data_IF_531766334504
#
_entry.id   IF_531766334504
#
_cell.length_a   1.000
_cell.length_b   1.000
_cell.length_c   1.000
_cell.angle_alpha   90.00
_cell.angle_beta   90.00
_cell.angle_gamma   90.00
#
_symmetry.space_group_name_H-M   'P 1'
#
loop_
_entity.id
_entity.type
_entity.pdbx_description
1 polymer ?
#
# COMPACT_ATOMS: atom_id res chain seq x y z
N UNK A 1 44.21 -37.38 -25.63
CA UNK A 1 43.83 -37.72 -24.64
C UNK A 1 43.58 -35.82 -23.87
N UNK A 2 42.48 -35.22 -24.45
CA UNK A 2 42.15 -33.87 -24.09
C UNK A 2 41.34 -33.32 -22.74
N UNK A 3 41.37 -33.30 -21.93
CA UNK A 3 41.33 -32.65 -20.54
C UNK A 3 40.50 -31.45 -20.35
N UNK A 4 39.47 -31.08 -20.68
CA UNK A 4 38.35 -30.35 -20.69
C UNK A 4 38.08 -29.75 -19.10
N UNK A 5 38.87 -28.74 -18.67
CA UNK A 5 38.50 -27.97 -17.81
C UNK A 5 37.22 -26.99 -17.84
N UNK A 6 36.38 -27.73 -17.03
CA UNK A 6 34.88 -26.65 -16.38
C UNK A 6 34.98 -25.48 -15.97
N UNK A 7 34.58 -24.42 -16.26
CA UNK A 7 34.45 -23.43 -15.36
C UNK A 7 33.29 -23.59 -14.86
N UNK A 8 34.07 -23.31 -13.55
CA UNK A 8 32.67 -23.08 -12.54
C UNK A 8 32.68 -21.36 -12.72
N UNK A 9 31.11 -21.31 -13.15
CA UNK A 9 30.80 -19.82 -12.97
C UNK A 9 30.70 -19.36 -11.57
N UNK A 10 31.20 -18.83 -10.74
CA UNK A 10 30.81 -18.38 -9.29
C UNK A 10 29.96 -17.42 -9.76
N UNK A 11 28.48 -17.61 -9.06
CA UNK A 11 27.45 -16.81 -9.00
C UNK A 11 27.62 -15.97 -7.45
N UNK A 12 27.46 -14.74 -8.13
CA UNK A 12 28.05 -14.00 -6.63
C UNK A 12 26.91 -13.50 -6.07
N UNK A 13 26.25 -14.36 -4.69
CA UNK A 13 24.69 -14.15 -4.30
C UNK A 13 24.90 -12.52 -3.90
N UNK A 14 24.06 -11.79 -4.20
CA UNK A 14 23.59 -10.33 -4.15
C UNK A 14 23.30 -10.40 -2.21
N UNK A 15 23.99 -10.64 -1.45
CA UNK A 15 23.44 -10.61 0.41
C UNK A 15 22.37 -9.51 0.28
N UNK A 16 21.42 -9.49 0.24
CA UNK A 16 20.66 -8.36 0.64
C UNK A 16 20.97 -7.94 2.58
N UNK A 17 22.07 -6.93 2.43
CA UNK A 17 22.07 -6.04 3.48
C UNK A 17 20.97 -6.50 4.25
N UNK A 18 21.28 -6.58 5.54
CA UNK A 18 19.91 -6.62 6.54
C UNK A 18 19.84 -5.20 7.22
N UNK A 19 20.22 -4.24 6.14
CA UNK A 19 20.15 -3.05 6.70
C UNK A 19 18.70 -2.12 6.76
N UNK A 20 17.96 -1.74 7.14
CA UNK A 20 16.51 -1.32 7.60
C UNK A 20 16.25 -0.58 5.81
N UNK A 21 14.98 -1.30 5.49
CA UNK A 21 14.71 -0.86 4.07
C UNK A 21 13.82 0.26 4.23
N UNK A 22 14.59 1.44 3.88
CA UNK A 22 13.89 3.04 4.13
C UNK A 22 13.10 3.71 2.61
N UNK A 23 12.17 4.14 2.88
CA UNK A 23 11.20 4.95 1.77
C UNK A 23 12.70 5.76 1.21
N UNK A 24 12.73 6.22 -0.08
CA UNK A 24 13.52 7.61 -0.69
C UNK A 24 12.95 8.38 -0.46
N UNK A 25 12.88 8.85 0.66
CA UNK A 25 12.10 10.40 0.82
C UNK A 25 13.33 11.63 1.29
N UNK A 26 13.38 12.76 0.97
CA UNK A 26 14.39 14.07 1.18
C UNK A 26 13.81 13.89 2.87
N UNK A 27 14.73 14.82 3.70
CA UNK A 27 14.33 14.47 5.44
C UNK A 27 13.44 15.76 5.50
N UNK A 28 12.39 15.47 6.37
CA UNK A 28 11.56 16.07 6.99
C UNK A 28 12.10 17.92 6.89
N UNK A 29 11.33 18.91 6.65
CA UNK A 29 11.64 19.93 6.86
C UNK A 29 10.94 20.67 8.45
N UNK A 30 12.10 21.54 8.83
CA UNK A 30 11.80 21.61 11.10
C UNK A 30 10.37 22.43 10.67
N UNK A 31 10.37 23.34 10.07
CA UNK A 31 8.94 24.10 9.21
C UNK A 31 7.61 23.38 8.66
N UNK A 32 8.17 22.14 8.56
CA UNK A 32 6.89 21.24 7.81
C UNK A 32 5.74 21.52 8.46
N UNK A 33 4.28 21.17 8.17
CA UNK A 33 3.21 21.16 8.95
C UNK A 33 2.66 19.97 9.30
N UNK A 34 2.60 20.24 10.66
CA UNK A 34 2.40 18.90 11.54
C UNK A 34 0.58 18.15 10.62
N UNK A 35 0.40 17.59 11.00
CA UNK A 35 -1.31 17.01 10.65
C UNK A 35 -2.51 17.93 10.71
N UNK A 36 -2.22 18.65 12.05
CA UNK A 36 -3.92 19.47 11.81
C UNK A 36 -3.76 20.46 11.51
N UNK A 37 -2.44 21.11 11.08
CA UNK A 37 -2.24 22.10 10.07
C UNK A 37 -2.26 22.18 8.51
N UNK A 38 -2.36 21.04 8.42
CA UNK A 38 -2.37 20.46 7.02
C UNK A 38 -3.87 20.21 6.58
N UNK A 39 -4.59 19.35 7.54
CA UNK A 39 -6.23 19.36 7.74
C UNK A 39 -6.66 21.04 7.19
N UNK A 40 -6.13 21.65 8.34
CA UNK A 40 -6.73 23.42 7.94
C UNK A 40 -6.75 23.79 6.80
N UNK A 41 -5.00 23.81 5.87
CA UNK A 41 -5.06 23.98 4.92
C UNK A 41 -5.80 22.89 4.05
N UNK A 42 -6.16 22.02 3.58
CA UNK A 42 -6.86 21.42 2.57
C UNK A 42 -8.09 21.20 2.52
N UNK A 43 -8.45 21.78 4.17
CA UNK A 43 -10.52 21.46 4.58
C UNK A 43 -11.07 22.54 3.18
N UNK A 44 -10.85 23.64 2.93
CA UNK A 44 -11.33 24.30 2.12
C UNK A 44 -11.43 24.07 0.15
N UNK A 45 -10.40 22.78 0.24
CA UNK A 45 -10.07 22.55 -0.95
C UNK A 45 -11.31 21.44 -1.62
N UNK A 46 -11.83 21.23 -2.83
CA UNK A 46 -12.42 20.62 -3.74
C UNK A 46 -12.22 19.30 -3.48
N UNK A 47 -12.83 18.13 -3.43
CA UNK A 47 -13.13 16.65 -3.56
C UNK A 47 -12.55 16.83 -4.88
N UNK A 48 -11.64 15.30 -5.57
CA UNK A 48 -11.31 14.62 -6.73
C UNK A 48 -13.04 14.67 -7.54
N UNK A 49 -13.28 15.06 -8.42
CA UNK A 49 -12.06 15.10 -9.73
C UNK A 49 -11.33 16.26 -9.40
N UNK A 50 -11.15 17.47 -8.95
CA UNK A 50 -10.53 18.58 -8.95
C UNK A 50 -9.02 18.30 -8.03
N UNK A 51 -7.84 18.85 -8.42
CA UNK A 51 -6.48 17.95 -8.32
C UNK A 51 -6.22 19.04 -7.52
N UNK A 52 -6.57 20.36 -6.88
CA UNK A 52 -5.60 21.15 -6.00
C UNK A 52 -5.45 20.40 -4.97
N UNK A 53 -6.28 19.53 -4.34
CA UNK A 53 -6.05 19.01 -2.80
C UNK A 53 -5.04 17.98 -3.01
N UNK A 54 -5.05 17.14 -4.11
CA UNK A 54 -4.23 15.63 -4.19
C UNK A 54 -2.94 16.18 -4.60
N UNK A 55 -2.89 17.34 -5.08
CA UNK A 55 -1.61 18.03 -5.84
C UNK A 55 -0.87 18.57 -4.57
N UNK A 56 -1.37 18.99 -3.24
CA UNK A 56 -0.96 19.20 -1.97
C UNK A 56 -0.45 18.04 -1.06
N UNK A 57 -1.60 17.45 -1.23
CA UNK A 57 -0.71 15.94 -0.43
C UNK A 57 0.42 15.09 -0.87
N UNK A 58 0.56 15.51 -2.47
CA UNK A 58 1.55 14.54 -3.59
C UNK A 58 2.99 15.71 -3.26
N UNK A 59 2.74 16.74 -3.09
CA UNK A 59 3.51 18.04 -2.62
C UNK A 59 4.29 17.57 -1.32
N UNK A 60 3.63 17.35 -0.54
CA UNK A 60 3.94 17.19 0.87
C UNK A 60 5.11 16.02 1.49
N UNK A 61 4.05 14.55 0.49
CA UNK A 61 5.19 14.06 0.37
C UNK A 61 6.41 14.18 -0.14
N UNK A 62 6.27 14.42 -1.38
CA UNK A 62 7.75 14.89 -2.04
C UNK A 62 8.57 15.49 -1.25
N UNK A 63 7.92 16.50 -0.37
CA UNK A 63 8.87 16.90 0.16
C UNK A 63 9.08 16.59 1.21
N UNK A 64 8.89 15.24 1.41
CA UNK A 64 9.32 14.77 3.07
C UNK A 64 8.51 14.67 3.99
N UNK A 65 7.36 15.66 4.20
CA UNK A 65 7.16 15.95 5.35
C UNK A 65 6.23 14.09 5.60
N UNK A 66 6.23 13.57 6.04
CA UNK A 66 6.20 12.27 6.45
C UNK A 66 6.78 11.44 7.47
N UNK A 67 6.05 11.11 8.53
CA UNK A 67 6.57 10.53 10.13
C UNK A 67 8.19 9.97 9.67
N UNK A 68 8.80 10.19 10.89
CA UNK A 68 10.07 9.31 10.69
C UNK A 68 10.06 8.03 10.80
N UNK A 69 8.73 7.34 11.35
CA UNK A 69 8.60 5.67 12.06
C UNK A 69 7.79 5.20 10.70
N UNK A 70 6.86 6.36 9.59
CA UNK A 70 6.70 5.61 8.23
C UNK A 70 7.41 5.26 7.29
N UNK A 71 8.96 6.21 7.19
CA UNK A 71 9.70 6.00 6.48
C UNK A 71 10.50 4.80 6.62
N UNK A 72 10.55 3.87 7.83
CA UNK A 72 11.26 2.58 7.76
C UNK A 72 10.24 1.34 7.20
N UNK A 73 10.61 0.71 5.92
CA UNK A 73 9.82 -0.32 5.76
C UNK A 73 9.58 -1.68 6.91
N UNK A 74 8.53 -2.69 6.70
CA UNK A 74 8.73 -3.90 7.57
C UNK A 74 8.83 -4.84 6.39
N UNK A 75 9.41 -5.66 6.80
CA UNK A 75 9.60 -6.84 6.12
C UNK A 75 8.47 -7.78 6.23
N UNK A 76 7.65 -8.51 5.18
CA UNK A 76 6.57 -9.54 5.25
C UNK A 76 7.33 -10.79 4.29
N UNK A 77 7.36 -11.90 4.88
CA UNK A 77 7.93 -13.22 4.64
C UNK A 77 6.58 -14.04 4.21
N UNK A 78 6.33 -14.90 3.48
CA UNK A 78 5.24 -15.71 3.37
C UNK A 78 5.87 -17.13 2.22
N UNK A 79 4.58 -17.88 2.24
CA UNK A 79 5.05 -18.73 1.49
C UNK A 79 3.99 -19.27 0.71
N UNK A 80 3.86 -19.38 -0.57
CA UNK A 80 2.83 -19.84 -1.69
C UNK A 80 3.43 -21.07 -2.51
N UNK A 81 2.36 -22.77 -2.34
CA UNK A 81 2.88 -23.28 -3.67
C UNK A 81 2.16 -23.38 -4.77
N UNK A 82 3.16 -23.58 -6.31
CA UNK A 82 2.99 -23.13 -7.43
C UNK A 82 3.13 -24.48 -7.68
N UNK A 83 2.35 -25.42 -8.34
CA UNK A 83 2.45 -26.63 -9.18
C UNK A 83 3.22 -27.71 -8.14
N UNK A 84 2.85 -28.25 -7.18
CA UNK A 84 3.44 -28.40 -6.14
C UNK A 84 4.72 -28.33 -4.97
N UNK A 85 5.39 -27.25 -5.87
CA UNK A 85 6.47 -27.06 -5.25
C UNK A 85 6.36 -25.47 -4.33
N UNK A 86 7.10 -25.46 -2.88
CA UNK A 86 6.68 -24.55 -2.87
C UNK A 86 7.93 -23.30 -2.63
N UNK A 87 7.31 -22.07 -2.43
CA UNK A 87 8.31 -20.83 -3.15
C UNK A 87 8.35 -19.95 -1.80
N UNK A 88 9.24 -19.35 -1.21
CA UNK A 88 9.39 -18.10 -0.35
C UNK A 88 9.28 -17.04 -0.97
N UNK A 89 8.43 -16.33 -0.55
CA UNK A 89 8.18 -14.66 -1.41
C UNK A 89 8.83 -13.64 0.11
N UNK A 90 9.89 -12.60 -0.25
CA UNK A 90 9.74 -11.91 1.30
C UNK A 90 9.12 -10.19 0.07
N UNK A 91 8.65 -9.24 0.73
CA UNK A 91 8.93 -8.17 0.45
C UNK A 91 8.33 -7.04 1.52
N UNK A 92 9.22 -5.47 1.24
CA UNK A 92 8.96 -4.47 2.32
C UNK A 92 7.37 -3.80 1.74
N UNK A 93 6.93 -3.75 3.32
CA UNK A 93 5.84 -2.55 3.18
C UNK A 93 5.91 -1.85 4.11
N UNK A 94 5.41 -0.67 3.91
CA UNK A 94 5.22 0.76 4.96
C UNK A 94 4.70 0.02 6.06
N UNK A 95 4.56 0.71 7.55
CA UNK A 95 4.70 -0.13 8.88
C UNK A 95 2.63 0.40 8.80
N UNK A 96 2.29 1.33 8.41
CA UNK A 96 0.65 1.66 8.49
C UNK A 96 0.57 2.72 6.78
N UNK A 97 -0.88 2.87 6.73
CA UNK A 97 -1.03 4.07 5.49
C UNK A 97 -0.53 4.79 5.84
N UNK A 98 -0.33 5.15 4.53
CA UNK A 98 0.58 6.86 3.94
C UNK A 98 -0.32 7.75 4.86
N UNK A 99 0.60 8.56 5.56
CA UNK A 99 0.26 9.96 6.35
C UNK A 99 1.15 11.16 6.11
N UNK A 100 0.63 12.09 5.77
CA UNK A 100 1.38 13.40 6.12
C UNK A 100 1.50 14.30 7.37
N UNK A 101 2.51 14.90 8.14
CA UNK A 101 2.48 15.47 9.35
C UNK A 101 4.37 14.89 10.03
N UNK A 102 4.01 15.31 11.50
CA UNK A 102 4.87 14.79 12.31
C UNK A 102 5.19 13.65 12.90
N UNK A 103 5.89 13.61 13.74
CA UNK A 103 5.65 11.56 14.45
C UNK A 103 4.64 11.81 15.48
N UNK A 104 4.16 12.60 15.91
CA UNK A 104 3.05 12.94 17.21
C UNK A 104 1.97 13.68 16.32
N UNK A 105 2.00 14.11 14.99
CA UNK A 105 0.61 15.03 14.40
C UNK A 105 0.63 14.49 13.18
N UNK A 106 0.04 13.64 12.93
CA UNK A 106 -0.48 12.92 11.22
C UNK A 106 -1.90 12.94 11.13
N UNK A 107 -1.89 12.86 9.42
CA UNK A 107 -2.92 12.80 8.87
C UNK A 107 -3.06 11.22 8.13
N UNK A 108 -3.57 10.59 8.58
CA UNK A 108 -3.65 9.24 7.58
C UNK A 108 -4.40 8.92 6.46
N UNK A 109 -3.82 9.71 5.33
CA UNK A 109 -4.05 10.18 4.05
C UNK A 109 -5.14 9.52 3.23
N UNK A 110 -6.40 9.83 2.55
CA UNK A 110 -7.28 9.07 1.61
C UNK A 110 -7.13 9.52 0.42
N UNK A 111 -6.49 8.76 -0.32
CA UNK A 111 -6.30 9.06 -1.73
C UNK A 111 -6.70 8.56 -2.63
N UNK A 112 -7.05 9.30 -4.00
CA UNK A 112 -7.21 8.50 -5.56
C UNK A 112 -6.47 7.48 -5.49
N UNK A 113 -7.00 6.13 -6.47
CA UNK A 113 -5.92 5.62 -6.99
C UNK A 113 -4.51 6.08 -7.88
N UNK A 114 -4.93 6.90 -8.75
CA UNK A 114 -4.37 7.72 -9.49
C UNK A 114 -3.03 8.56 -8.63
N UNK A 115 -3.60 9.20 -7.61
CA UNK A 115 -2.26 9.95 -6.77
C UNK A 115 -2.18 8.94 -5.47
N UNK A 116 -2.62 7.81 -5.39
CA UNK A 116 -1.26 6.70 -4.43
C UNK A 116 -0.45 6.31 -5.35
N UNK A 117 -0.84 5.62 -6.63
CA UNK A 117 -0.10 5.22 -7.66
C UNK A 117 1.32 6.07 -8.06
N UNK A 118 1.09 7.65 -8.32
CA UNK A 118 2.09 8.73 -8.10
C UNK A 118 2.84 8.43 -7.15
N UNK A 119 2.08 9.02 -5.71
CA UNK A 119 2.75 8.30 -4.95
C UNK A 119 4.23 6.84 -4.75
N UNK A 120 3.55 6.16 -5.38
CA UNK A 120 3.87 4.42 -5.19
C UNK A 120 5.25 4.92 -5.86
N UNK A 121 5.22 5.44 -7.27
CA UNK A 121 5.99 5.31 -8.24
C UNK A 121 7.33 6.65 -7.97
N UNK A 122 7.10 7.14 -7.38
CA UNK A 122 7.56 8.54 -6.93
C UNK A 122 8.83 7.24 -5.59
N UNK A 123 8.33 6.35 -5.26
CA UNK A 123 8.95 6.02 -3.69
C UNK A 123 9.80 4.48 -4.68
N UNK A 124 9.18 4.22 -5.72
CA UNK A 124 9.87 3.06 -6.06
C UNK A 124 9.16 1.94 -5.69
N UNK A 125 7.87 2.30 -4.78
CA UNK A 125 7.22 0.92 -4.49
C UNK A 125 5.52 0.86 -5.63
N UNK A 126 5.08 -0.42 -5.46
CA UNK A 126 3.51 -0.36 -6.00
C UNK A 126 2.41 -0.75 -4.59
N UNK A 127 0.77 -0.64 -5.28
CA UNK A 127 0.22 -0.83 -4.38
C UNK A 127 -0.08 -2.35 -3.80
N UNK A 128 -0.59 -2.97 -2.56
CA UNK A 128 -0.57 -4.37 -2.10
C UNK A 128 -1.90 -4.79 -3.57
N UNK A 129 -1.66 -6.01 -3.92
CA UNK A 129 -2.36 -7.28 -4.54
C UNK A 129 -3.58 -7.80 -2.54
N UNK A 130 -5.20 -8.17 -3.60
CA UNK A 130 -5.72 -8.45 -2.48
C UNK A 130 -5.16 -9.76 -1.42
N UNK A 131 -4.28 -10.19 -2.36
CA UNK A 131 -3.62 -11.38 -1.45
C UNK A 131 -2.45 -10.98 -0.15
N UNK A 132 -1.66 -10.21 -0.95
CA UNK A 132 -0.63 -8.81 0.29
C UNK A 132 -1.65 -8.36 1.19
N UNK A 133 -2.69 -7.76 0.58
CA UNK A 133 -3.32 -7.16 2.23
C UNK A 133 -4.02 -8.07 2.96
N UNK A 134 -4.24 -9.45 2.61
CA UNK A 134 -4.36 -10.70 3.48
C UNK A 134 -3.01 -10.99 4.39
N UNK A 135 -1.99 -11.09 3.52
CA UNK A 135 -0.57 -11.39 4.30
C UNK A 135 -0.11 -10.46 4.90
N UNK A 136 -0.53 -8.96 4.97
CA UNK A 136 0.10 -8.05 5.84
C UNK A 136 -0.86 -7.95 7.71
N UNK A 137 -2.12 -8.44 6.63
CA UNK A 137 -3.18 -8.37 7.73
C UNK A 137 -2.58 -9.34 8.91
N UNK A 138 -2.22 -10.86 8.50
CA UNK A 138 -2.04 -12.22 9.15
C UNK A 138 -0.22 -11.52 10.09
N UNK A 139 0.15 -11.47 9.42
CA UNK A 139 2.03 -10.56 10.22
C UNK A 139 1.48 -9.41 10.87
N UNK A 140 0.68 -8.48 10.85
CA UNK A 140 0.24 -7.40 11.65
C UNK A 140 0.67 -7.74 13.26
N UNK A 141 2.16 -6.84 14.05
CA UNK A 141 1.57 -6.90 14.85
C UNK A 141 0.65 -5.98 15.97
N UNK A 142 -0.45 -5.11 15.37
CA UNK A 142 -1.36 -4.49 15.50
C UNK A 142 -2.68 -4.42 14.56
N UNK A 143 -3.51 -5.20 15.27
CA UNK A 143 -5.10 -5.19 14.15
C UNK A 143 -5.87 -4.43 15.03
N UNK A 144 -6.16 -3.18 14.25
CA UNK A 144 -7.27 -2.25 15.11
C UNK A 144 -8.55 -2.79 13.85
N UNK A 145 -9.68 -2.58 14.97
CA UNK A 145 -11.10 -2.70 14.48
C UNK A 145 -11.56 -1.43 13.45
N UNK A 146 -12.15 -2.05 12.71
CA UNK A 146 -12.74 -1.04 11.53
C UNK A 146 -13.80 -0.15 12.29
N UNK A 147 -13.66 0.91 12.20
CA UNK A 147 -14.27 2.25 12.82
C UNK A 147 -15.31 3.11 11.61
N UNK A 148 -16.28 2.49 11.29
CA UNK A 148 -17.05 3.21 10.10
C UNK A 148 -18.21 4.53 10.42
N UNK A 149 -17.81 5.34 9.45
CA UNK A 149 -19.03 6.55 9.94
C UNK A 149 -19.83 6.22 8.83
N UNK A 150 -21.55 6.75 9.44
CA UNK A 150 -22.26 6.55 8.63
C UNK A 150 -22.21 6.92 7.03
N UNK A 151 -22.51 6.35 6.16
CA UNK A 151 -22.49 6.76 5.03
C UNK A 151 -23.29 8.35 4.76
N UNK A 152 -22.83 8.65 4.17
CA UNK A 152 -23.05 10.49 3.65
C UNK A 152 -22.32 10.68 2.14
N UNK A 153 -23.07 11.69 1.78
CA UNK A 153 -21.94 12.34 0.85
C UNK A 153 -20.79 13.48 1.67
N UNK A 154 -20.58 13.31 2.66
CA UNK A 154 -19.73 13.89 3.24
C UNK A 154 -18.53 13.24 3.68
N UNK A 155 -18.13 12.01 3.17
CA UNK A 155 -17.27 10.92 3.24
C UNK A 155 -16.15 11.50 2.20
N UNK A 156 -16.56 12.05 1.65
CA UNK A 156 -15.02 12.31 0.67
C UNK A 156 -14.69 13.63 1.15
N UNK A 157 -14.84 14.62 2.37
CA UNK A 157 -14.35 15.70 2.59
C UNK A 157 -13.15 15.80 4.13
N UNK A 158 -12.72 16.39 3.72
CA UNK A 158 -11.61 16.10 5.16
C UNK A 158 -11.61 16.51 6.34
N UNK A 159 -12.93 17.54 6.73
CA UNK A 159 -13.62 17.09 7.96
C UNK A 159 -13.75 15.34 8.90
N UNK A 160 -14.42 14.47 7.50
CA UNK A 160 -14.54 13.53 7.95
C UNK A 160 -13.31 12.61 7.70
N UNK A 161 -12.09 13.09 6.43
CA UNK A 161 -11.19 12.36 7.00
C UNK A 161 -10.22 12.26 8.33
N UNK A 162 -10.47 13.94 8.98
CA UNK A 162 -9.67 13.78 10.57
C UNK A 162 -10.54 13.01 11.63
N UNK A 163 -11.83 13.08 11.17
CA UNK A 163 -12.61 12.77 12.35
C UNK A 163 -12.38 11.01 12.39
N UNK A 164 -12.18 10.30 11.39
CA UNK A 164 -11.61 8.79 10.97
C UNK A 164 -10.16 8.58 11.60
N UNK A 165 -9.31 9.69 11.33
CA UNK A 165 -8.29 9.89 11.83
C UNK A 165 -7.83 9.65 13.22
N UNK A 166 -8.94 10.42 14.03
CA UNK A 166 -8.99 10.79 15.63
C UNK A 166 -9.98 9.66 15.74
N UNK A 167 -10.67 8.31 15.15
CA UNK A 167 -11.13 7.20 15.67
C UNK A 167 -10.23 6.52 15.82
N UNK A 168 -9.26 5.99 14.64
CA UNK A 168 -7.93 5.04 14.76
C UNK A 168 -7.03 5.85 15.42
N UNK A 169 -6.78 6.81 15.73
CA UNK A 169 -5.82 7.50 16.80
C UNK A 169 -6.21 7.11 18.42
N UNK A 170 -7.50 6.95 18.60
CA UNK A 170 -8.17 6.49 19.83
C UNK A 170 -7.57 4.86 19.72
N UNK A 171 -7.57 4.31 19.15
CA UNK A 171 -7.14 2.49 19.12
C UNK A 171 -5.89 2.71 19.06
N UNK A 172 -5.22 3.51 18.47
CA UNK A 172 -3.91 3.11 18.40
C UNK A 172 -3.08 3.72 19.31
N UNK A 173 -3.56 4.73 19.94
CA UNK A 173 -2.86 5.23 21.21
C UNK A 173 -2.86 4.64 22.43
N UNK A 174 -3.79 3.21 22.46
CA UNK A 174 -4.05 1.98 23.54
C UNK A 174 -2.99 1.02 23.58
N UNK A 175 -2.27 0.98 22.10
CA UNK A 175 -1.49 -0.17 22.01
C UNK A 175 0.44 0.67 21.98
N UNK A 176 0.06 1.86 22.40
CA UNK A 176 2.03 2.50 22.03
C UNK A 176 2.88 1.77 22.50
N UNK A 177 2.14 1.70 24.23
CA UNK A 177 3.33 1.30 25.12
C UNK A 177 4.23 -0.50 24.61
N UNK A 178 3.56 -1.62 23.85
CA UNK A 178 3.28 -2.54 24.09
C UNK A 178 4.23 -2.42 22.29
N UNK A 179 3.59 -1.83 21.38
CA UNK A 179 3.60 -1.65 20.10
C UNK A 179 4.07 -0.19 19.32
N UNK A 180 5.29 0.59 19.85
CA UNK A 180 5.97 1.88 19.14
C UNK A 180 5.10 1.93 17.87
N UNK A 181 4.94 3.60 17.41
CA UNK A 181 5.00 3.79 15.93
C UNK A 181 6.01 3.12 15.27
N UNK A 182 5.64 2.78 14.03
CA UNK A 182 6.53 1.87 13.05
C UNK A 182 6.41 0.28 13.23
N UNK A 183 5.89 0.09 14.10
CA UNK A 183 4.97 -1.08 14.12
C UNK A 183 3.87 -1.79 12.84
N UNK A 184 4.23 -2.77 12.39
CA UNK A 184 3.11 -3.03 11.69
C UNK A 184 1.74 -3.05 11.80
N UNK A 185 1.19 -2.14 11.28
CA UNK A 185 -0.35 -2.02 11.68
C UNK A 185 -1.75 -2.27 10.70
N UNK A 186 -2.41 -2.99 10.51
CA UNK A 186 -3.60 -3.47 9.72
C UNK A 186 -5.23 -3.60 10.74
N UNK A 187 -6.21 -3.06 9.66
CA UNK A 187 -7.61 -3.69 9.84
C UNK A 187 -8.05 -2.00 9.28
N UNK A 188 -7.77 -1.43 10.15
CA UNK A 188 -8.43 -0.04 10.43
C UNK A 188 -8.79 1.02 8.82
N UNK A 189 -8.66 0.82 7.31
CA UNK A 189 -8.74 1.11 5.98
C UNK A 189 -8.91 0.17 5.37
N UNK A 190 -9.72 -0.05 4.09
CA UNK A 190 -9.53 -0.49 2.62
C UNK A 190 -8.43 -0.32 1.86
N UNK A 191 -8.07 -0.99 2.13
CA UNK A 191 -6.73 -0.95 1.44
C UNK A 191 -6.93 -0.15 -0.56
N UNK A 192 -6.64 0.24 -0.77
CA UNK A 192 -6.54 0.83 -2.57
C UNK A 192 -5.36 0.15 -3.11
N UNK A 193 -6.01 -1.19 -3.86
CA UNK A 193 -5.21 -2.18 -4.31
C UNK A 193 -5.32 -2.36 -5.83
N UNK A 194 -4.07 -2.96 -6.41
CA UNK A 194 -4.05 -3.51 -7.74
C UNK A 194 -4.90 -5.01 -8.12
N UNK A 195 -5.12 -4.93 -9.51
CA UNK A 195 -6.51 -5.63 -9.42
C UNK A 195 -6.44 -6.07 -10.79
N UNK A 196 -6.69 -7.43 -11.40
CA UNK A 196 -7.16 -7.64 -12.06
C UNK A 196 -9.08 -7.33 -13.17
N UNK A 197 -9.71 -6.67 -11.60
CA UNK A 197 -10.53 -5.52 -11.95
C UNK A 197 -10.15 -4.52 -13.25
N UNK A 198 -9.46 -4.20 -12.79
CA UNK A 198 -8.86 -3.03 -13.57
C UNK A 198 -9.16 -2.81 -15.30
N UNK A 199 -8.92 -4.40 -15.30
CA UNK A 199 -9.07 -4.66 -16.95
C UNK A 199 -10.51 -5.13 -17.43
N UNK A 200 -10.84 -5.80 -16.46
CA UNK A 200 -12.37 -6.44 -16.36
C UNK A 200 -13.79 -5.80 -16.50
N UNK A 201 -13.55 -4.52 -15.92
CA UNK A 201 -14.69 -4.06 -15.44
C UNK A 201 -14.41 -2.30 -16.24
N UNK A 202 -13.97 -2.62 -17.51
CA UNK A 202 -13.59 -1.76 -18.64
C UNK A 202 -15.07 -1.10 -19.46
N UNK A 203 -16.10 -1.87 -19.49
CA UNK A 203 -17.47 -1.40 -19.54
C UNK A 203 -18.12 -0.75 -19.24
N UNK A 204 -17.48 -0.29 -18.18
CA UNK A 204 -17.93 0.86 -17.23
C UNK A 204 -17.57 2.16 -17.88
N UNK A 205 -18.04 3.15 -17.66
CA UNK A 205 -17.76 4.90 -18.35
C UNK A 205 -16.51 5.37 -18.01
N UNK A 206 -15.81 4.57 -17.06
CA UNK A 206 -14.58 5.48 -15.81
C UNK A 206 -13.83 3.51 -15.49
N UNK A 207 -12.97 3.84 -15.26
CA UNK A 207 -11.95 3.34 -14.89
C UNK A 207 -12.28 3.24 -13.16
N UNK A 208 -11.93 2.04 -12.88
CA UNK A 208 -12.88 2.12 -11.21
C UNK A 208 -11.70 2.41 -10.56
N UNK A 209 -11.67 2.86 -9.48
CA UNK A 209 -10.70 2.32 -8.02
C UNK A 209 -11.11 0.86 -7.43
N UNK A 210 -10.42 0.11 -7.35
CA UNK A 210 -10.41 -1.23 -6.44
C UNK A 210 -10.12 -1.15 -4.88
N UNK A 211 -10.71 -1.61 -4.30
CA UNK A 211 -10.44 -1.63 -2.54
C UNK A 211 -10.81 -2.64 -2.19
N UNK A 212 -10.18 -3.14 -1.03
CA UNK A 212 -9.89 -4.36 -0.20
C UNK A 212 -9.90 -4.41 1.20
N UNK A 213 -10.31 -5.24 1.90
CA UNK A 213 -9.84 -5.29 3.41
C UNK A 213 -10.56 -4.68 4.12
N UNK A 214 -10.32 -3.44 5.49
CA UNK A 214 -11.04 -3.09 6.48
C UNK A 214 -11.57 -4.66 7.42
N UNK A 215 -10.77 -5.43 7.81
CA UNK A 215 -10.56 -6.45 8.39
C UNK A 215 -11.10 -6.63 9.99
N UNK A 216 -12.60 -7.30 9.85
CA UNK A 216 -12.80 -7.20 11.57
C UNK A 216 -11.41 -8.21 12.26
N UNK A 217 -11.60 -8.06 13.62
CA UNK A 217 -10.33 -9.22 14.51
C UNK A 217 -10.20 -10.38 14.29
N UNK A 218 -11.11 -10.79 13.60
CA UNK A 218 -10.69 -12.41 13.05
C UNK A 218 -10.30 -12.83 12.03
N UNK A 219 -10.26 -11.66 10.98
CA UNK A 219 -9.27 -11.79 9.90
C UNK A 219 -10.99 -11.37 8.71
N UNK A 220 -12.05 -11.26 8.62
CA UNK A 220 -13.00 -11.28 8.05
C UNK A 220 -13.05 -9.88 7.76
N UNK A 221 -13.01 -9.66 6.10
CA UNK A 221 -13.02 -8.26 5.76
C UNK A 221 -14.46 -7.99 5.71
N UNK A 222 -14.45 -6.92 6.13
CA UNK A 222 -15.61 -5.90 6.06
C UNK A 222 -16.10 -5.52 4.50
N UNK A 223 -15.04 -4.91 3.64
CA UNK A 223 -15.02 -4.70 2.39
C UNK A 223 -14.65 -5.91 1.26
N UNK A 224 -15.01 -6.80 0.76
CA UNK A 224 -14.53 -7.49 -0.11
C UNK A 224 -13.94 -6.53 -1.05
N UNK A 225 -13.38 -7.59 -1.97
CA UNK A 225 -12.88 -6.95 -2.91
C UNK A 225 -13.82 -6.15 -4.70
N UNK A 226 -13.76 -5.29 -4.35
CA UNK A 226 -14.79 -3.84 -5.02
C UNK A 226 -14.49 -3.13 -5.99
N UNK A 227 -15.10 -2.71 -7.02
CA UNK A 227 -14.86 -2.01 -7.76
C UNK A 227 -15.59 -0.97 -8.31
N UNK A 228 -16.20 -0.82 -8.05
CA UNK A 228 -17.68 0.22 -8.13
C UNK A 228 -17.79 1.37 -8.08
N UNK A 229 -16.41 2.36 -7.70
CA UNK A 229 -16.15 3.75 -7.86
C UNK A 229 -15.43 3.86 -8.83
N UNK A 230 -15.63 5.50 -9.34
CA UNK A 230 -14.61 5.48 -10.26
C UNK A 230 -13.19 6.03 -9.76
N UNK A 231 -12.38 6.12 -10.35
CA UNK A 231 -10.98 6.41 -9.74
C UNK A 231 -10.17 7.68 -9.33
N UNK A 232 -11.86 8.78 -9.54
CA UNK A 232 -11.94 10.10 -8.63
C UNK A 232 -12.06 9.94 -7.35
N UNK A 233 -12.58 8.55 -6.96
CA UNK A 233 -13.29 8.50 -5.69
C UNK A 233 -11.94 7.91 -5.15
N UNK A 234 -12.15 8.91 -3.38
CA UNK A 234 -11.64 8.64 -1.95
C UNK A 234 -12.32 9.13 -1.18
N UNK A 235 -12.92 8.34 -0.24
CA UNK A 235 -13.39 8.14 0.82
C UNK A 235 -12.37 8.32 2.48
N UNK A 236 -13.12 8.85 3.48
CA UNK A 236 -12.01 8.87 4.81
C UNK A 236 -11.75 7.17 5.12
N UNK A 237 -12.28 6.18 4.18
CA UNK A 237 -11.83 4.58 4.48
C UNK A 237 -10.70 4.18 3.74
N UNK A 238 -10.08 4.80 2.58
CA UNK A 238 -9.51 4.43 1.90
C UNK A 238 -7.72 4.47 2.29
N UNK A 239 -7.11 3.52 2.57
CA UNK A 239 -6.00 3.08 3.23
C UNK A 239 -4.75 3.21 1.58
N UNK A 240 -3.79 3.62 1.99
CA UNK A 240 -2.60 3.64 0.99
C UNK A 240 -1.51 2.99 1.51
N UNK A 241 -1.50 1.50 1.21
CA UNK A 241 0.01 0.93 1.70
C UNK A 241 1.16 0.85 0.49
N UNK A 242 2.17 1.27 0.83
CA UNK A 242 2.89 0.66 -0.20
C UNK A 242 3.66 -0.23 -0.05
N UNK A 243 4.33 -1.40 -1.22
CA UNK A 243 4.63 -2.20 -1.25
C UNK A 243 6.07 -2.05 -2.25
N UNK A 244 7.53 -2.12 -1.75
CA UNK A 244 8.67 -2.41 -2.27
C UNK A 244 8.15 -2.67 -3.51
N UNK A 245 8.31 -2.02 -4.99
CA UNK A 245 8.58 -2.89 -6.27
C UNK A 245 9.67 -4.00 -5.94
N UNK A 246 10.87 -3.63 -5.75
CA UNK A 246 11.81 -4.73 -5.12
C UNK A 246 11.54 -5.70 -4.22
N UNK A 247 11.76 -7.05 -4.99
CA UNK A 247 11.15 -8.55 -4.08
C UNK A 247 12.23 -9.02 -4.20
N UNK A 248 11.96 -10.54 -3.27
CA UNK A 248 12.29 -12.24 -3.44
C UNK A 248 11.98 -12.84 -3.77
N UNK A 249 12.11 -13.96 -4.28
CA UNK A 249 11.77 -15.01 -4.37
C UNK A 249 12.24 -16.31 -4.38
N UNK A 250 12.42 -16.92 -3.26
CA UNK A 250 13.21 -17.98 -2.91
C UNK A 250 14.83 -17.10 -3.10
N UNK A 251 14.85 -16.47 -2.44
CA UNK A 251 16.07 -15.47 -2.21
C UNK A 251 17.28 -14.74 -3.59
N UNK A 252 16.30 -14.89 -4.60
CA UNK A 252 16.40 -14.12 -5.92
C UNK A 252 15.79 -12.75 -5.99
N UNK A 253 16.54 -12.16 -6.39
CA UNK A 253 15.92 -10.96 -6.86
C UNK A 253 14.37 -11.08 -8.01
N UNK A 254 13.64 -10.13 -7.40
CA UNK A 254 12.46 -10.18 -8.53
C UNK A 254 11.73 -8.49 -8.15
N UNK A 255 10.47 -8.70 -9.70
CA UNK A 255 9.34 -7.44 -8.76
C UNK A 255 8.53 -8.27 -8.63
N UNK A 256 7.05 -6.93 -7.76
CA UNK A 256 5.97 -7.06 -8.30
C UNK A 256 5.58 -7.21 -9.35
N UNK A 257 5.63 -6.30 -10.14
CA UNK A 257 4.93 -6.01 -11.78
C UNK A 257 5.75 -7.57 -12.39
N UNK A 258 6.87 -7.76 -12.06
CA UNK A 258 7.33 -8.79 -12.87
C UNK A 258 6.36 -10.37 -12.33
N UNK A 259 6.01 -10.66 -11.42
CA UNK A 259 5.78 -11.71 -10.99
C UNK A 259 3.83 -11.49 -11.07
N UNK A 260 3.26 -10.60 -11.04
CA UNK A 260 1.87 -10.50 -11.49
C UNK A 260 1.79 -10.54 -12.80
N UNK A 261 2.69 -10.62 -13.73
CA UNK A 261 2.38 -10.26 -15.28
C UNK A 261 2.91 -11.33 -15.85
N UNK A 262 3.38 -11.92 -15.20
CA UNK A 262 3.77 -13.91 -15.10
C UNK A 262 2.73 -14.89 -14.64
N UNK A 263 2.00 -15.51 -15.93
CA UNK A 263 1.53 -16.56 -15.30
C UNK A 263 1.63 -17.85 -14.79
N UNK A 264 3.01 -18.34 -14.81
CA UNK A 264 3.63 -19.28 -13.77
C UNK A 264 3.94 -19.14 -12.48
N UNK A 265 3.92 -17.61 -12.01
CA UNK A 265 4.62 -17.09 -10.77
C UNK A 265 3.26 -16.22 -10.39
N UNK A 266 1.94 -15.72 -10.77
CA UNK A 266 1.40 -14.61 -10.45
C UNK A 266 0.64 -14.76 -9.28
N UNK A 267 0.27 -16.37 -9.40
CA UNK A 267 0.09 -16.84 -7.91
C UNK A 267 0.82 -16.82 -6.21
N UNK A 268 1.86 -16.19 -6.60
CA UNK A 268 2.73 -15.93 -5.61
C UNK A 268 2.18 -14.75 -4.92
N UNK A 269 1.64 -13.85 -5.33
CA UNK A 269 1.27 -12.21 -4.96
C UNK A 269 -0.25 -12.08 -5.54
N UNK A 270 -0.82 -13.35 -5.97
CA UNK A 270 -2.39 -13.01 -6.56
C UNK A 270 -3.09 -14.00 -6.52
N UNK A 271 -4.42 -13.95 -5.84
CA UNK A 271 -5.02 -15.25 -5.63
C UNK A 271 -7.10 -14.70 -6.23
N UNK A 272 -6.70 -13.89 -7.71
CA UNK A 272 -7.32 -13.28 -8.54
C UNK A 272 -7.73 -14.63 -9.36
N UNK A 273 -8.70 -15.05 -9.69
CA UNK A 273 -8.88 -16.09 -11.15
C UNK A 273 -9.60 -15.51 -12.41
N UNK A 274 -9.28 -14.29 -12.86
CA UNK A 274 -10.03 -13.43 -13.85
C UNK A 274 -9.39 -13.41 -15.11
N UNK A 275 -8.02 -14.57 -15.14
CA UNK A 275 -6.81 -14.15 -16.13
C UNK A 275 -6.31 -15.48 -15.52
N UNK A 276 -5.91 -16.68 -16.18
CA UNK A 276 -5.55 -17.82 -15.99
C UNK A 276 -4.09 -17.76 -15.58
N UNK A 277 -3.81 -18.64 -14.73
CA UNK A 277 -2.36 -18.40 -13.76
C UNK A 277 -2.10 -17.01 -12.75
N UNK A 278 -3.49 -16.74 -12.21
CA UNK A 278 -4.08 -15.62 -11.54
C UNK A 278 -2.84 -14.64 -12.05
N UNK A 279 -3.57 -14.27 -13.04
CA UNK A 279 -1.98 -12.99 -14.00
C UNK A 279 -3.05 -11.41 -13.31
N UNK A 280 -2.22 -10.90 -12.88
CA UNK A 280 -2.64 -9.17 -13.43
C UNK A 280 -2.25 -8.44 -14.61
N UNK A 281 -2.73 -8.37 -15.66
CA UNK A 281 -1.74 -7.97 -17.06
C UNK A 281 -1.69 -6.53 -16.93
N UNK A 282 -1.99 -5.46 -16.05
CA UNK A 282 -2.00 -4.49 -16.05
C UNK A 282 -1.49 -3.95 -14.54
N UNK A 283 -0.58 -4.17 -13.52
CA UNK A 283 -0.44 -4.26 -12.03
C UNK A 283 -0.08 -2.99 -11.51
N UNK A 284 -0.98 -1.52 -12.08
CA UNK A 284 -0.86 -0.41 -11.59
C UNK A 284 -1.76 0.25 -12.65
N UNK A 285 -2.39 1.55 -11.73
CA UNK A 285 -3.01 2.33 -12.39
C UNK A 285 -2.74 3.72 -13.00
N UNK A 286 -2.95 3.96 -14.57
CA UNK A 286 -2.60 5.03 -15.00
C UNK A 286 -2.50 6.43 -14.82
N UNK A 287 -1.11 6.72 -14.41
CA UNK A 287 -1.14 8.37 -13.95
C UNK A 287 -1.31 8.43 -15.55
N UNK A 288 -1.88 9.94 -15.28
CA UNK A 288 -2.34 11.05 -16.83
C UNK A 288 -0.83 11.51 -16.51
N UNK A 289 -0.03 12.37 -17.46
CA UNK A 289 0.94 13.34 -17.79
C UNK A 289 0.83 14.47 -17.80
#
# INVERSE_FOLDING_TARGET
MRTKIGRIALLAGVAFSAAAQMLNLPPRATNALGGQDFVKLITPLPAPPDTQRENLIYAQIAGGNVPSWMRKLVLITTNAVINGTNHTVSYYVTPDYMCVGADNDYLLEPMTPVLAQRVANLLDCTLPTRKMVKEIWAQAQVKLTPAPIPASPAMITVPIFNQHNSNVWTQRSACLEAHPLGSLVAGHKKDVVISALLLTNFHKSHTPVVIYGWQQTNGAPIQSLYSGHAQTWADYSHGIRLVQEAITVDGAPATVSGILTNPALAALLSDETNFPGNVIPRPYYVVPH
#
